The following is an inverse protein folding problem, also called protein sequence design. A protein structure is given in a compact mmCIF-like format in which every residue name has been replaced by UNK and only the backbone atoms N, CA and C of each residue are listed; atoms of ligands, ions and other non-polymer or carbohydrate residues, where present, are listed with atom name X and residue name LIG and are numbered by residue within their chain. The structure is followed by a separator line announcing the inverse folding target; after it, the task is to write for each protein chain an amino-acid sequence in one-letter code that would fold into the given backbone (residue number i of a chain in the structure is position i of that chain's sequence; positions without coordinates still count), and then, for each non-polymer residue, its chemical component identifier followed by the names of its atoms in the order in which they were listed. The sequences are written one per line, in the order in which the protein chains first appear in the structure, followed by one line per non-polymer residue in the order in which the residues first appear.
data_IF_407799655579
#
_entry.id   IF_407799655579
#
_cell.length_a   1.000
_cell.length_b   1.000
_cell.length_c   1.000
_cell.angle_alpha   90.00
_cell.angle_beta   90.00
_cell.angle_gamma   90.00
#
_symmetry.space_group_name_H-M   'P 1'
#
loop_
_entity.id
_entity.type
_entity.pdbx_description
1 polymer ?
#
# COMPACT_ATOMS: atom_id res chain seq x y z
N UNK A 1 -5.21 -20.42 0.29
CA UNK A 1 -3.99 -20.61 0.83
C UNK A 1 -3.91 -19.30 1.84
N UNK A 2 -3.28 -19.44 3.01
CA UNK A 2 -2.93 -17.97 3.50
C UNK A 2 -1.10 -18.06 2.55
N UNK A 3 -0.80 -16.62 2.43
CA UNK A 3 0.35 -16.53 1.89
C UNK A 3 0.87 -15.17 2.51
N UNK A 4 1.90 -15.13 2.50
CA UNK A 4 3.19 -14.15 3.40
C UNK A 4 3.67 -13.40 2.94
N UNK A 5 4.60 -12.44 3.05
CA UNK A 5 5.85 -11.88 2.30
C UNK A 5 6.94 -11.67 3.77
N UNK A 6 8.29 -12.36 3.13
CA UNK A 6 9.53 -12.29 4.25
C UNK A 6 9.72 -11.20 3.58
N UNK A 7 10.06 -10.24 3.96
CA UNK A 7 10.61 -8.45 4.39
C UNK A 7 12.02 -8.59 4.30
N UNK A 8 12.52 -8.65 2.86
CA UNK A 8 14.16 -8.17 3.39
C UNK A 8 14.58 -6.43 3.01
N UNK A 9 14.96 -5.94 3.84
CA UNK A 9 15.08 -4.37 3.93
C UNK A 9 16.08 -3.73 3.05
N UNK A 10 15.99 -3.45 1.90
CA UNK A 10 17.62 -3.18 1.22
C UNK A 10 17.76 -1.65 1.57
N UNK A 11 18.92 -1.26 2.10
CA UNK A 11 18.85 0.10 2.67
C UNK A 11 18.92 1.24 1.20
N UNK A 12 19.09 2.51 1.32
CA UNK A 12 19.17 3.82 0.35
C UNK A 12 20.23 3.39 -0.68
N UNK A 13 21.20 2.86 -0.76
CA UNK A 13 21.75 1.92 -1.77
C UNK A 13 21.86 2.12 -3.33
N UNK A 14 20.40 2.08 -3.52
CA UNK A 14 19.91 2.19 -5.11
C UNK A 14 19.04 3.41 -5.15
N UNK A 15 18.95 4.49 -4.43
CA UNK A 15 18.52 5.78 -4.19
C UNK A 15 19.02 6.74 -5.05
N UNK A 16 18.96 7.22 -5.82
CA UNK A 16 19.82 8.56 -6.66
C UNK A 16 19.38 9.76 -5.86
N UNK A 17 18.19 9.91 -5.58
CA UNK A 17 17.40 10.78 -5.04
C UNK A 17 16.62 10.84 -3.86
N UNK A 18 17.16 11.93 -2.91
CA UNK A 18 16.38 11.92 -1.91
C UNK A 18 14.83 12.54 -1.66
N UNK A 19 13.91 11.72 -2.13
CA UNK A 19 12.15 12.50 -1.86
C UNK A 19 12.14 13.34 -0.83
N UNK A 20 11.44 14.17 -0.81
CA UNK A 20 10.79 15.24 -0.21
C UNK A 20 10.03 14.58 1.46
N UNK A 21 9.84 14.15 1.20
CA UNK A 21 8.86 13.02 2.29
C UNK A 21 10.15 11.54 3.07
N UNK A 22 11.11 11.52 2.56
CA UNK A 22 11.75 10.25 2.99
C UNK A 22 12.60 10.31 3.79
N UNK A 23 12.73 10.10 5.06
CA UNK A 23 14.05 9.76 6.10
C UNK A 23 14.15 8.20 6.23
N UNK A 24 14.65 7.67 5.64
CA UNK A 24 14.85 6.45 5.59
C UNK A 24 16.18 5.98 6.73
N UNK A 25 17.14 6.89 6.77
CA UNK A 25 18.00 6.93 7.87
C UNK A 25 17.32 6.20 9.28
N UNK A 26 15.72 6.78 9.55
CA UNK A 26 15.12 6.88 10.60
C UNK A 26 13.95 5.61 10.20
N UNK A 27 13.38 5.43 9.02
CA UNK A 27 12.31 4.63 8.74
C UNK A 27 13.08 2.92 8.52
N UNK A 28 14.27 2.71 8.07
CA UNK A 28 14.63 1.56 7.79
C UNK A 28 15.28 1.13 8.83
N UNK A 29 15.56 1.09 9.80
CA UNK A 29 16.37 1.34 11.04
C UNK A 29 17.85 0.02 10.78
N UNK A 30 18.11 -0.07 9.75
CA UNK A 30 19.00 -0.91 9.34
C UNK A 30 20.16 0.06 8.32
N UNK A 31 21.48 -0.21 8.48
CA UNK A 31 22.27 0.98 7.93
C UNK A 31 23.12 0.01 6.87
N UNK A 32 23.24 -0.80 7.39
CA UNK A 32 24.09 -2.06 6.44
C UNK A 32 23.53 -2.81 5.45
N UNK A 33 23.86 -3.40 3.95
CA UNK A 33 23.56 -3.80 3.52
C UNK A 33 22.98 -5.45 3.53
N UNK A 34 22.26 -5.39 3.41
CA UNK A 34 21.78 -7.27 4.00
C UNK A 34 22.86 -8.34 2.89
N UNK A 35 23.44 -8.79 3.85
CA UNK A 35 24.64 -9.73 3.37
C UNK A 35 23.72 -11.24 2.50
N UNK A 36 24.44 -12.03 1.74
CA UNK A 36 24.28 -13.21 1.80
C UNK A 36 23.81 -14.27 2.32
N UNK A 37 24.80 -14.41 3.96
CA UNK A 37 24.55 -15.29 5.04
C UNK A 37 23.30 -14.80 5.47
N UNK A 38 23.38 -13.20 6.04
CA UNK A 38 21.83 -12.99 6.54
C UNK A 38 20.70 -13.29 6.10
N UNK A 39 20.59 -13.27 4.31
CA UNK A 39 19.64 -13.62 4.12
C UNK A 39 19.27 -14.83 3.98
N UNK A 40 20.54 -15.94 3.97
CA UNK A 40 20.20 -17.33 4.06
C UNK A 40 19.57 -17.75 5.96
N UNK A 41 20.04 -16.97 6.45
CA UNK A 41 19.84 -17.23 8.02
C UNK A 41 18.24 -16.78 8.35
N UNK A 42 17.44 -15.88 7.83
CA UNK A 42 16.50 -15.33 7.46
C UNK A 42 15.30 -16.68 7.41
N UNK A 43 15.52 -16.58 5.96
CA UNK A 43 14.99 -17.60 5.07
C UNK A 43 15.11 -18.96 5.84
N UNK A 44 16.11 -19.39 6.06
CA UNK A 44 16.29 -20.69 7.54
C UNK A 44 15.31 -20.38 8.61
N UNK A 45 15.44 -19.50 9.14
CA UNK A 45 14.66 -19.08 10.08
C UNK A 45 13.15 -19.57 10.04
N UNK A 46 12.68 -19.04 9.11
CA UNK A 46 11.11 -19.19 8.62
C UNK A 46 10.78 -20.43 8.07
N UNK A 47 11.76 -21.47 7.72
CA UNK A 47 11.59 -22.92 7.11
C UNK A 47 10.61 -23.60 7.81
N UNK A 48 11.08 -23.44 9.42
CA UNK A 48 10.32 -24.23 9.95
C UNK A 48 8.49 -23.90 10.36
N UNK A 49 8.56 -23.00 10.54
CA UNK A 49 7.53 -21.92 10.88
C UNK A 49 6.07 -22.13 9.35
N UNK A 50 6.94 -22.18 8.45
CA UNK A 50 6.00 -22.11 7.15
C UNK A 50 5.82 -23.40 6.89
N UNK A 51 6.40 -24.41 7.28
CA UNK A 51 5.99 -26.22 6.92
C UNK A 51 5.00 -26.10 7.76
N UNK A 52 4.75 -25.37 9.36
CA UNK A 52 3.84 -26.36 10.50
C UNK A 52 3.19 -25.38 10.36
N UNK A 53 2.73 -24.44 9.68
CA UNK A 53 1.55 -23.55 9.40
C UNK A 53 0.71 -23.77 8.55
N UNK A 54 1.67 -24.38 7.31
CA UNK A 54 1.24 -24.63 5.98
C UNK A 54 0.86 -23.57 4.77
N UNK A 55 1.72 -22.26 5.82
CA UNK A 55 1.17 -20.83 4.77
C UNK A 55 2.68 -20.63 3.39
N UNK A 56 2.49 -20.47 2.73
CA UNK A 56 3.54 -19.80 2.07
C UNK A 56 3.85 -18.22 1.61
N UNK A 57 5.11 -18.32 1.71
CA UNK A 57 5.66 -17.00 1.79
C UNK A 57 6.76 -16.50 0.23
N UNK A 58 6.16 -15.22 -0.30
CA UNK A 58 6.73 -14.63 -0.91
C UNK A 58 8.58 -14.02 -0.37
N UNK A 59 9.50 -14.27 -0.90
CA UNK A 59 10.93 -13.72 -0.93
C UNK A 59 10.66 -12.13 -1.09
N UNK A 60 10.32 -10.45 -0.02
CA UNK A 60 10.26 -9.79 -0.63
C UNK A 60 11.26 -8.84 -0.51
N UNK A 61 11.76 -7.96 -1.76
CA UNK A 61 12.85 -7.12 -1.32
C UNK A 61 12.50 -5.88 -1.34
N UNK A 62 12.40 -5.16 -0.56
CA UNK A 62 11.38 -3.45 0.13
C UNK A 62 12.58 -2.78 0.62
N UNK A 63 11.91 -1.52 0.59
CA UNK A 63 12.89 -0.16 1.10
C UNK A 63 13.62 0.96 0.17
N UNK A 64 14.89 0.50 -0.16
CA UNK A 64 15.53 1.70 -1.84
C UNK A 64 14.80 0.86 -2.96
N UNK A 65 15.08 1.16 -3.78
CA UNK A 65 15.06 1.05 -4.85
C UNK A 65 15.95 -0.26 -5.54
N UNK A 66 15.09 -1.48 -5.63
CA UNK A 66 16.09 -2.98 -5.39
C UNK A 66 16.82 -3.23 -6.69
N UNK A 67 16.30 -2.58 -8.09
CA UNK A 67 16.60 -3.07 -9.31
C UNK A 67 17.59 -1.79 -9.78
N UNK A 68 18.21 -0.45 -8.55
CA UNK A 68 18.95 0.19 -8.65
C UNK A 68 19.98 0.19 -7.71
N UNK A 69 20.55 -0.74 -7.14
CA UNK A 69 21.81 -1.14 -6.30
C UNK A 69 22.47 -1.81 -7.54
N UNK A 70 23.82 -1.76 -6.73
CA UNK A 70 24.73 -2.71 -7.59
C UNK A 70 24.65 -3.77 -8.23
N UNK A 71 24.97 -4.22 -9.37
CA UNK A 71 24.37 -5.20 -10.41
C UNK A 71 24.70 -6.73 -10.04
N UNK A 72 26.07 -7.04 -9.42
CA UNK A 72 26.16 -7.68 -8.78
C UNK A 72 25.78 -7.95 -7.57
N UNK A 73 25.85 -7.07 -6.26
CA UNK A 73 25.11 -7.24 -5.34
C UNK A 73 23.65 -7.84 -5.38
N UNK A 74 22.82 -7.23 -5.97
CA UNK A 74 21.73 -7.46 -6.48
C UNK A 74 21.58 -8.95 -6.75
N UNK A 75 22.37 -9.28 -8.03
CA UNK A 75 22.91 -10.83 -8.11
C UNK A 75 22.84 -11.83 -7.52
N UNK A 76 23.53 -11.74 -6.43
CA UNK A 76 24.14 -12.39 -5.01
C UNK A 76 22.75 -12.66 -4.55
N UNK A 77 21.74 -11.55 -4.12
CA UNK A 77 20.47 -11.63 -3.08
C UNK A 77 20.04 -13.09 -4.08
N UNK A 78 19.68 -12.36 -5.25
CA UNK A 78 18.81 -12.90 -6.08
C UNK A 78 18.63 -14.53 -6.60
N UNK A 79 20.46 -14.83 -6.14
CA UNK A 79 21.14 -16.05 -6.34
C UNK A 79 20.73 -17.10 -5.14
N UNK A 80 20.47 -16.51 -3.96
CA UNK A 80 20.19 -16.94 -2.43
C UNK A 80 18.71 -16.84 -2.60
N UNK A 81 18.16 -16.16 -2.72
CA UNK A 81 15.87 -16.16 -2.76
C UNK A 81 15.91 -17.30 -4.06
N UNK A 82 16.84 -17.56 -5.25
CA UNK A 82 16.43 -18.62 -6.14
C UNK A 82 16.24 -20.06 -5.64
N UNK A 83 17.57 -20.20 -4.71
CA UNK A 83 18.01 -21.36 -4.30
C UNK A 83 17.01 -21.85 -3.50
N UNK A 84 16.35 -21.37 -2.60
CA UNK A 84 15.73 -21.23 -1.53
C UNK A 84 13.95 -21.61 -2.13
N UNK A 85 13.56 -21.16 -3.08
CA UNK A 85 12.13 -21.17 -4.17
C UNK A 85 12.15 -22.62 -5.10
N UNK A 86 13.25 -23.21 -5.25
CA UNK A 86 13.88 -24.29 -5.91
C UNK A 86 14.32 -25.24 -5.03
N UNK A 87 14.92 -25.01 -3.79
CA UNK A 87 14.61 -26.46 -3.06
C UNK A 87 13.23 -26.46 -1.79
N UNK A 88 12.70 -25.28 -1.83
CA UNK A 88 11.55 -25.67 -0.54
C UNK A 88 10.21 -24.97 -0.99
N UNK A 89 9.78 -24.98 -2.47
CA UNK A 89 8.70 -24.61 -3.48
C UNK A 89 7.18 -24.58 -2.62
N UNK A 90 7.22 -25.83 -1.99
CA UNK A 90 6.07 -25.51 -1.11
C UNK A 90 6.11 -24.46 0.23
N UNK A 91 6.97 -23.83 0.38
CA UNK A 91 7.39 -22.83 1.23
C UNK A 91 7.47 -21.54 1.38
N UNK A 92 8.16 -21.43 -0.23
CA UNK A 92 8.76 -20.37 -0.94
C UNK A 92 8.20 -20.26 -2.23
N UNK A 93 7.03 -19.32 -2.12
CA UNK A 93 6.17 -19.97 -3.95
C UNK A 93 6.81 -18.53 -4.48
N UNK A 94 7.45 -17.69 -4.48
CA UNK A 94 8.03 -16.52 -5.12
C UNK A 94 9.15 -15.68 -4.58
N UNK A 95 9.43 -14.98 -5.55
CA UNK A 95 10.63 -13.89 -5.33
C UNK A 95 9.56 -12.48 -5.78
N UNK A 96 9.53 -11.28 -4.64
CA UNK A 96 9.09 -10.29 -5.26
C UNK A 96 10.04 -9.02 -4.86
N UNK A 97 9.60 -7.72 -5.52
CA UNK A 97 10.53 -6.67 -5.59
C UNK A 97 9.83 -5.20 -5.22
N UNK A 98 10.49 -4.05 -4.92
CA UNK A 98 9.96 -2.42 -5.07
C UNK A 98 11.29 -2.19 -5.74
N UNK A 99 10.53 -0.93 -6.29
CA UNK A 99 11.56 -0.46 -6.96
C UNK A 99 11.21 0.81 -8.14
N UNK A 100 11.87 1.79 -8.37
CA UNK A 100 11.58 3.16 -9.19
C UNK A 100 11.17 2.59 -10.47
N UNK A 101 10.73 3.45 -10.76
CA UNK A 101 9.62 3.22 -12.56
C UNK A 101 11.04 3.14 -13.60
N UNK A 102 12.12 4.45 -13.64
CA UNK A 102 13.13 4.53 -14.04
C UNK A 102 14.04 3.78 -13.84
N UNK A 103 13.95 2.50 -13.12
CA UNK A 103 15.37 1.65 -12.97
C UNK A 103 14.56 0.41 -13.72
N UNK A 104 13.60 -0.19 -14.39
CA UNK A 104 12.94 -1.02 -15.35
C UNK A 104 13.27 -0.89 -16.50
N UNK A 105 14.06 -2.02 -17.35
CA UNK A 105 14.58 -2.26 -18.99
C UNK A 105 14.32 -3.50 -18.35
N UNK A 106 14.38 -3.67 -20.14
CA UNK A 106 14.33 -4.96 -20.69
C UNK A 106 15.68 -5.96 -19.89
N UNK A 107 16.55 -5.43 -20.12
CA UNK A 107 17.68 -5.84 -19.27
C UNK A 107 17.56 -6.68 -17.80
N UNK A 108 17.02 -5.65 -17.19
CA UNK A 108 16.67 -5.73 -15.78
C UNK A 108 15.80 -7.07 -15.49
N UNK A 109 14.63 -6.98 -16.57
CA UNK A 109 13.43 -7.67 -16.18
C UNK A 109 13.98 -8.98 -16.76
N UNK A 110 14.86 -9.45 -17.71
CA UNK A 110 15.32 -11.05 -18.57
C UNK A 110 16.26 -11.74 -17.12
N UNK A 111 16.85 -10.18 -16.33
CA UNK A 111 17.34 -11.05 -14.93
C UNK A 111 16.29 -11.22 -13.79
N UNK A 112 15.77 -10.11 -13.89
CA UNK A 112 14.81 -10.51 -12.64
C UNK A 112 13.64 -11.89 -12.92
N UNK A 113 13.40 -12.49 -14.51
CA UNK A 113 12.96 -13.65 -14.90
C UNK A 113 13.75 -14.69 -15.10
N UNK A 114 15.03 -14.77 -15.13
CA UNK A 114 15.64 -15.90 -14.49
C UNK A 114 15.93 -16.11 -13.48
N UNK A 115 15.93 -15.28 -12.38
CA UNK A 115 15.83 -15.64 -11.17
C UNK A 115 14.85 -16.14 -10.14
N UNK A 116 13.14 -16.04 -11.07
CA UNK A 116 12.34 -16.63 -10.74
C UNK A 116 11.54 -15.19 -9.79
N UNK A 117 11.77 -13.95 -10.07
CA UNK A 117 10.86 -13.20 -10.01
C UNK A 117 9.14 -13.33 -10.69
N UNK A 118 8.39 -12.84 -9.59
CA UNK A 118 7.18 -13.11 -9.16
C UNK A 118 5.98 -11.94 -9.88
N UNK A 119 6.38 -10.75 -8.98
CA UNK A 119 5.80 -9.38 -8.43
C UNK A 119 6.90 -8.34 -8.63
N UNK A 120 6.71 -6.95 -9.57
CA UNK A 120 7.51 -5.76 -9.24
C UNK A 120 6.49 -5.00 -8.71
N UNK A 121 6.77 -4.62 -7.92
CA UNK A 121 5.87 -2.85 -7.03
C UNK A 121 6.61 -1.65 -7.41
N UNK A 122 5.78 -0.77 -8.42
CA UNK A 122 6.69 0.47 -8.75
C UNK A 122 5.87 1.68 -8.02
N UNK A 123 7.20 2.02 -7.11
CA UNK A 123 7.24 3.38 -6.81
C UNK A 123 6.95 4.43 -7.03
N UNK A 124 5.37 4.39 -7.70
CA UNK A 124 4.89 5.35 -8.62
C UNK A 124 4.29 7.16 -8.13
N UNK A 125 3.93 6.67 -6.99
CA UNK A 125 3.66 7.71 -5.88
C UNK A 125 2.29 8.83 -6.51
N UNK A 126 2.59 9.23 -7.66
CA UNK A 126 1.66 10.06 -8.64
C UNK A 126 2.01 10.06 -9.70
N UNK A 127 0.56 9.58 -10.81
CA UNK A 127 0.80 10.48 -11.63
C UNK A 127 0.97 12.07 -12.69
N UNK A 128 1.11 12.68 -11.31
CA UNK A 128 1.04 13.99 -12.06
C UNK A 128 2.70 14.60 -11.94
N UNK A 129 3.20 15.10 -12.87
CA UNK A 129 4.52 15.14 -13.09
C UNK A 129 4.91 16.59 -12.37
N UNK A 130 4.02 17.45 -11.98
CA UNK A 130 4.21 18.81 -11.28
C UNK A 130 4.69 18.26 -9.54
N UNK A 131 3.48 17.46 -9.13
CA UNK A 131 3.65 16.60 -7.71
C UNK A 131 5.00 15.72 -7.45
N UNK A 132 5.45 14.96 -8.91
CA UNK A 132 6.72 14.33 -8.80
C UNK A 132 7.51 14.94 -8.61
N UNK A 133 8.34 16.36 -9.82
CA UNK A 133 8.85 17.54 -9.70
C UNK A 133 9.13 17.82 -8.30
N UNK A 134 7.94 18.92 -7.85
CA UNK A 134 7.66 18.88 -6.57
C UNK A 134 8.70 18.47 -5.17
N UNK A 135 8.21 17.17 -5.19
CA UNK A 135 8.53 15.87 -4.18
C UNK A 135 9.92 15.23 -4.75
N UNK A 136 10.85 15.70 -5.68
CA UNK A 136 12.17 14.74 -5.75
C UNK A 136 11.86 13.83 -6.41
N UNK A 137 10.80 13.26 -6.94
CA UNK A 137 11.16 11.71 -7.07
C UNK A 137 11.91 10.95 -7.54
N UNK A 138 12.45 12.02 -9.22
CA UNK A 138 13.70 11.71 -9.78
C UNK A 138 13.01 11.20 -11.18
N UNK A 139 11.97 10.78 -11.33
CA UNK A 139 10.98 10.08 -12.20
C UNK A 139 9.90 10.81 -12.56
N UNK A 140 9.35 10.10 -13.86
CA UNK A 140 8.11 10.76 -14.48
C UNK A 140 6.57 9.83 -14.96
N UNK A 141 5.46 10.41 -14.80
CA UNK A 141 4.30 9.79 -14.92
C UNK A 141 4.96 8.53 -16.10
N UNK A 142 5.72 8.64 -17.20
CA UNK A 142 5.93 8.23 -18.55
C UNK A 142 6.38 7.05 -18.37
N UNK A 143 7.48 7.06 -17.39
CA UNK A 143 8.61 6.20 -16.47
C UNK A 143 7.49 5.12 -16.14
N UNK A 144 6.90 5.91 -15.59
CA UNK A 144 5.89 4.98 -14.63
C UNK A 144 4.62 3.84 -15.65
N UNK A 145 4.52 4.50 -16.87
CA UNK A 145 3.72 3.79 -18.19
C UNK A 145 4.18 3.06 -18.92
N UNK A 146 5.90 3.09 -18.94
CA UNK A 146 6.82 2.20 -19.66
C UNK A 146 7.16 1.13 -18.86
N UNK A 147 7.64 1.46 -17.58
CA UNK A 147 7.89 0.31 -16.92
C UNK A 147 6.60 -0.84 -16.37
N UNK A 148 5.52 0.09 -16.50
CA UNK A 148 4.19 -0.94 -15.93
C UNK A 148 3.87 -2.05 -17.57
N UNK A 149 4.11 -1.10 -18.55
CA UNK A 149 3.85 -2.20 -20.04
C UNK A 149 4.85 -3.15 -19.86
N UNK A 150 6.17 -2.73 -19.89
CA UNK A 150 7.27 -3.97 -20.00
C UNK A 150 7.06 -5.03 -18.77
N UNK A 151 6.47 -4.49 -17.59
CA UNK A 151 5.84 -5.47 -16.49
C UNK A 151 5.17 -6.70 -16.74
N UNK A 152 4.33 -6.07 -17.42
CA UNK A 152 3.42 -6.96 -18.23
C UNK A 152 3.38 -7.53 -18.81
N UNK A 153 3.89 -7.26 -19.99
CA UNK A 153 4.88 -7.58 -21.54
C UNK A 153 5.17 -8.84 -21.26
N UNK A 154 6.35 -8.87 -19.73
CA UNK A 154 7.21 -9.60 -19.37
C UNK A 154 6.56 -10.98 -18.33
N UNK A 155 4.89 -10.74 -18.00
CA UNK A 155 4.50 -11.60 -17.08
C UNK A 155 4.37 -11.22 -15.71
N UNK A 156 5.12 -10.37 -15.38
CA UNK A 156 5.21 -10.67 -13.82
C UNK A 156 3.75 -9.70 -13.78
N UNK A 157 3.30 -9.93 -12.29
CA UNK A 157 2.33 -9.27 -11.14
C UNK A 157 3.07 -7.64 -10.96
N UNK A 158 1.84 -7.10 -11.42
CA UNK A 158 2.62 -5.17 -11.40
C UNK A 158 1.98 -4.85 -10.36
N UNK A 159 2.43 -4.60 -9.29
CA UNK A 159 1.84 -3.52 -7.94
C UNK A 159 3.01 -1.81 -8.27
N UNK A 160 1.46 -1.23 -7.74
CA UNK A 160 1.59 0.46 -8.23
C UNK A 160 1.40 0.99 -6.18
N UNK A 161 2.31 1.61 -6.16
CA UNK A 161 2.37 2.07 -5.25
C UNK A 161 2.18 4.31 -5.36
N UNK A 162 0.88 4.35 -4.52
CA UNK A 162 0.01 5.82 -4.59
C UNK A 162 0.39 6.36 -3.29
N UNK A 163 1.03 7.37 -3.03
CA UNK A 163 0.80 8.65 -2.38
C UNK A 163 -0.59 9.82 -2.44
N UNK A 164 -1.02 10.22 -1.29
CA UNK A 164 -1.89 11.05 -1.31
C UNK A 164 -1.59 11.89 -0.40
N UNK A 165 -1.75 13.35 -0.80
CA UNK A 165 -2.12 14.72 -0.16
C UNK A 165 -0.34 14.96 0.02
N UNK A 166 0.73 14.94 -1.40
CA UNK A 166 2.17 15.48 -1.60
C UNK A 166 1.92 16.41 -1.39
N UNK A 167 3.13 17.26 -1.35
CA UNK A 167 2.97 18.84 -1.57
C UNK A 167 2.70 19.07 -3.41
N UNK A 168 2.08 20.06 -3.68
CA UNK A 168 1.20 20.48 -4.28
C UNK A 168 0.32 19.14 -5.23
N UNK A 169 0.06 18.63 -4.63
CA UNK A 169 -1.09 17.45 -4.78
C UNK A 169 -2.53 18.12 -4.42
N UNK A 170 -3.60 17.49 -5.18
CA UNK A 170 -4.95 17.44 -4.82
C UNK A 170 -5.56 16.42 -4.91
N UNK A 171 -6.82 16.68 -4.58
CA UNK A 171 -7.99 15.67 -4.63
C UNK A 171 -7.92 14.73 -5.78
N UNK A 172 -8.16 15.91 -6.82
CA UNK A 172 -8.44 15.42 -8.36
C UNK A 172 -7.13 14.55 -8.66
N UNK A 173 -6.01 15.11 -8.48
CA UNK A 173 -4.86 14.63 -8.76
C UNK A 173 -4.75 12.70 -8.52
N UNK A 174 -4.83 12.82 -7.43
CA UNK A 174 -5.19 11.48 -6.30
C UNK A 174 -5.89 10.64 -7.17
N UNK A 175 -7.11 11.14 -7.85
CA UNK A 175 -8.19 10.25 -8.36
C UNK A 175 -7.73 10.10 -9.86
N UNK A 176 -7.29 11.25 -10.79
CA UNK A 176 -6.59 10.49 -12.26
C UNK A 176 -5.22 10.13 -12.00
N UNK A 177 -4.56 9.87 -10.76
CA UNK A 177 -3.61 8.53 -10.38
C UNK A 177 -4.07 7.51 -10.39
N UNK A 178 -5.18 7.48 -9.63
CA UNK A 178 -5.70 6.30 -9.68
C UNK A 178 -6.72 5.41 -10.78
N UNK A 179 -7.76 6.75 -11.38
CA UNK A 179 -7.66 5.99 -13.01
C UNK A 179 -6.47 5.80 -13.99
N UNK A 180 -5.26 6.26 -14.29
CA UNK A 180 -4.26 5.68 -14.90
C UNK A 180 -3.84 4.20 -14.50
N UNK A 181 -3.72 4.23 -12.72
CA UNK A 181 -3.49 3.00 -12.47
C UNK A 181 -4.10 1.56 -12.89
N UNK A 182 -5.32 2.19 -12.70
CA UNK A 182 -6.72 1.11 -13.55
C UNK A 182 -6.42 0.93 -14.95
N UNK A 183 -5.86 2.29 -15.93
CA UNK A 183 -5.77 1.73 -16.98
C UNK A 183 -4.55 1.23 -17.22
N UNK A 184 -3.45 1.22 -16.40
CA UNK A 184 -2.46 0.21 -16.85
C UNK A 184 -2.08 -0.82 -16.12
N UNK A 185 -3.54 -1.43 -15.93
CA UNK A 185 -3.55 -2.57 -15.19
C UNK A 185 -3.08 -3.10 -14.13
N UNK A 186 -2.86 -2.60 -13.26
CA UNK A 186 -1.83 -2.71 -12.60
C UNK A 186 -2.67 -4.73 -11.31
N UNK A 187 -2.51 -5.08 -10.72
CA UNK A 187 -2.68 -6.47 -10.22
C UNK A 187 -3.11 -5.84 -8.58
N UNK A 188 -2.13 -5.12 -8.32
CA UNK A 188 -2.04 -4.85 -6.59
C UNK A 188 -1.87 -2.81 -6.52
N UNK A 189 -2.13 -2.24 -5.71
CA UNK A 189 -2.15 -1.14 -5.00
C UNK A 189 -1.69 -1.23 -3.72
N UNK A 190 -1.06 0.28 -3.39
CA UNK A 190 -0.64 0.17 -1.99
C UNK A 190 -0.93 1.79 -2.37
N UNK A 191 -1.93 2.39 -0.97
CA UNK A 191 -2.00 3.45 -1.13
C UNK A 191 -1.47 4.79 0.21
N UNK A 192 -0.47 5.36 0.40
CA UNK A 192 0.19 5.91 1.10
C UNK A 192 -0.17 7.09 1.70
N UNK A 193 -0.87 7.91 2.44
CA UNK A 193 -1.55 9.13 2.72
C UNK A 193 -0.55 9.71 3.45
N UNK A 194 0.45 10.86 2.55
CA UNK A 194 1.49 11.63 3.40
C UNK A 194 1.46 12.06 5.24
N UNK A 195 2.69 11.12 5.52
CA UNK A 195 2.89 11.98 7.03
C UNK A 195 4.00 12.44 6.89
N UNK A 196 3.82 13.77 7.78
CA UNK A 196 4.70 14.96 7.35
C UNK A 196 5.77 14.82 8.21
N UNK A 197 7.08 13.65 8.18
CA UNK A 197 8.21 13.30 9.17
C UNK A 197 9.08 14.59 9.43
N UNK A 198 9.56 15.38 10.76
CA UNK A 198 10.55 16.13 10.73
C UNK A 198 11.99 16.02 10.40
N UNK A 199 12.71 16.92 9.88
CA UNK A 199 13.95 16.45 8.92
C UNK A 199 14.16 16.16 8.18
N UNK A 200 12.78 16.20 7.37
CA UNK A 200 12.70 16.12 5.76
C UNK A 200 12.04 17.37 5.33
N UNK A 201 12.84 17.47 3.74
CA UNK A 201 11.83 18.56 3.09
C UNK A 201 10.39 19.22 3.26
N UNK A 202 9.48 18.05 2.98
CA UNK A 202 8.04 17.81 3.48
C UNK A 202 7.63 19.04 5.06
N UNK A 203 8.79 18.38 6.09
CA UNK A 203 8.55 19.06 7.24
C UNK A 203 9.29 20.35 7.71
N UNK A 204 10.35 20.78 6.85
CA UNK A 204 10.70 22.08 6.63
C UNK A 204 9.52 22.97 5.60
N UNK A 205 8.76 22.22 4.99
CA UNK A 205 7.89 22.94 4.00
C UNK A 205 6.95 23.82 5.28
N UNK A 206 6.31 22.34 6.14
CA UNK A 206 4.96 22.91 6.65
C UNK A 206 5.54 23.47 7.97
N UNK A 207 7.03 23.33 8.75
CA UNK A 207 7.26 24.18 9.60
C UNK A 207 7.03 25.73 9.31
N UNK A 208 7.76 26.12 7.77
CA UNK A 208 7.20 27.37 7.07
C UNK A 208 6.01 27.86 6.78
N UNK A 209 4.94 27.05 7.21
CA UNK A 209 3.97 27.27 6.17
C UNK A 209 3.53 27.34 4.55
N UNK A 210 4.61 26.87 4.18
CA UNK A 210 4.45 26.56 2.87
C UNK A 210 3.24 25.74 2.33
N UNK A 211 3.34 24.62 3.26
CA UNK A 211 2.77 22.96 2.76
C UNK A 211 2.09 22.72 4.04
N UNK A 212 1.10 22.55 3.66
CA UNK A 212 0.04 21.36 4.67
C UNK A 212 -0.38 20.12 3.58
N UNK A 213 -0.39 18.54 4.72
CA UNK A 213 -0.95 17.54 4.00
C UNK A 213 -2.71 17.46 3.96
N UNK A 214 -3.66 16.71 3.15
CA UNK A 214 -4.96 16.75 3.36
C UNK A 214 -5.49 16.61 5.34
N UNK A 215 -6.42 16.91 5.09
CA UNK A 215 -6.88 16.61 6.81
C UNK A 215 -7.50 15.37 6.90
N UNK A 216 -7.37 15.02 8.34
CA UNK A 216 -8.07 13.53 8.81
C UNK A 216 -9.05 13.39 7.85
N UNK A 217 -10.11 14.44 7.61
CA UNK A 217 -11.50 14.20 7.04
C UNK A 217 -11.48 13.67 5.66
N UNK A 218 -10.92 14.83 4.98
CA UNK A 218 -10.37 14.82 3.40
C UNK A 218 -10.18 13.47 3.27
N UNK A 219 -8.93 13.28 4.06
CA UNK A 219 -7.82 12.07 4.07
C UNK A 219 -8.62 10.84 4.01
N UNK A 220 -9.34 10.38 4.97
CA UNK A 220 -10.50 9.53 5.14
C UNK A 220 -11.11 8.94 3.85
N UNK A 221 -11.80 10.29 3.66
CA UNK A 221 -13.19 10.04 2.44
C UNK A 221 -12.17 9.95 1.04
N UNK A 222 -11.30 10.42 0.88
CA UNK A 222 -10.71 10.27 -0.41
C UNK A 222 -9.56 8.95 -0.19
N UNK A 223 -9.76 8.28 0.63
CA UNK A 223 -8.99 6.93 0.75
C UNK A 223 -10.23 6.15 0.64
N UNK A 224 -11.09 5.80 0.98
CA UNK A 224 -12.69 5.51 0.90
C UNK A 224 -13.26 5.09 -0.70
N UNK A 225 -13.34 6.65 -1.15
CA UNK A 225 -13.42 6.84 -2.70
C UNK A 225 -12.14 5.95 -3.87
N UNK A 226 -11.05 6.29 -3.07
CA UNK A 226 -9.82 5.20 -3.89
C UNK A 226 -10.03 3.77 -3.77
N UNK A 227 -10.32 3.54 -2.76
CA UNK A 227 -10.87 2.22 -2.15
C UNK A 227 -11.64 1.19 -3.31
N UNK A 228 -12.87 2.22 -3.03
CA UNK A 228 -13.98 1.71 -3.99
C UNK A 228 -13.96 1.67 -5.37
N UNK A 229 -12.62 2.53 -5.94
CA UNK A 229 -12.57 2.64 -7.23
C UNK A 229 -11.23 1.47 -7.87
N UNK A 230 -10.55 1.37 -7.14
CA UNK A 230 -10.04 0.28 -7.43
C UNK A 230 -10.50 -1.45 -7.18
N UNK A 231 -11.55 -1.35 -5.91
CA UNK A 231 -12.37 -2.45 -5.91
C UNK A 231 -13.44 -2.68 -6.88
N UNK A 232 -13.85 -1.59 -7.70
CA UNK A 232 -14.87 -1.98 -9.00
C UNK A 232 -14.12 -2.41 -9.75
N UNK A 233 -13.00 -1.47 -10.49
CA UNK A 233 -11.41 -2.27 -11.08
C UNK A 233 -11.19 -4.05 -11.07
N UNK A 234 -11.65 -4.46 -10.18
CA UNK A 234 -10.74 -5.29 -9.90
C UNK A 234 -9.45 -5.35 -9.06
N UNK A 235 -8.82 -4.58 -8.86
CA UNK A 235 -7.43 -3.98 -8.31
C UNK A 235 -7.50 -4.60 -7.34
N UNK A 236 -6.21 -4.97 -6.35
CA UNK A 236 -6.23 -5.41 -4.98
C UNK A 236 -5.57 -4.22 -4.05
N UNK A 237 -6.13 -3.45 -3.19
CA UNK A 237 -5.78 -2.84 -2.67
C UNK A 237 -4.91 -3.29 -1.17
N UNK A 238 -3.83 -4.18 -1.79
CA UNK A 238 -3.21 -4.74 -0.70
C UNK A 238 -2.90 -4.06 0.85
N UNK A 239 -2.79 -3.09 0.73
CA UNK A 239 -2.10 -1.86 2.12
C UNK A 239 -2.97 -0.46 1.79
N UNK A 240 -3.12 0.11 2.79
CA UNK A 240 -3.46 1.58 2.96
C UNK A 240 -3.20 2.22 4.42
N UNK A 241 -2.68 2.80 4.29
CA UNK A 241 -1.17 3.50 5.42
C UNK A 241 -0.39 2.84 5.28
N UNK A 242 0.70 3.57 6.32
CA UNK A 242 1.80 3.07 7.09
C UNK A 242 1.70 2.27 7.66
N UNK A 243 2.84 1.56 7.93
CA UNK A 243 3.10 0.33 9.10
C UNK A 243 3.55 1.02 10.19
N UNK A 244 2.94 0.47 11.17
CA UNK A 244 3.17 1.09 12.85
C UNK A 244 4.49 1.04 13.24
N UNK A 245 5.16 2.29 12.93
CA UNK A 245 6.69 2.36 13.48
C UNK A 245 6.97 3.66 15.03
N UNK A 246 7.35 3.11 15.93
CA UNK A 246 7.21 3.97 17.25
C UNK A 246 8.07 5.21 16.22
N UNK A 247 9.01 5.12 15.55
CA UNK A 247 9.76 5.92 14.94
C UNK A 247 8.91 7.06 13.56
N UNK A 248 7.95 6.36 12.95
CA UNK A 248 7.15 7.78 11.80
C UNK A 248 6.29 8.45 13.51
N UNK A 249 4.93 7.57 14.79
CA UNK A 249 4.82 8.21 15.79
C UNK A 249 5.60 9.67 16.68
N UNK A 250 7.12 8.92 16.98
CA UNK A 250 7.84 10.28 17.25
C UNK A 250 8.23 11.42 16.68
N UNK A 251 8.36 11.26 15.21
CA UNK A 251 8.79 12.19 13.99
C UNK A 251 8.14 13.01 13.88
N UNK A 252 6.58 12.34 13.42
CA UNK A 252 5.69 13.10 12.91
C UNK A 252 5.27 14.73 13.16
N UNK A 253 4.95 15.36 12.36
CA UNK A 253 4.83 16.78 12.83
C UNK A 253 3.42 17.21 12.34
N UNK A 254 3.33 16.68 11.24
CA UNK A 254 1.79 17.12 10.42
C UNK A 254 1.11 15.88 9.01
N UNK A 255 0.13 15.94 8.44
CA UNK A 255 -0.08 14.67 7.80
C UNK A 255 -1.12 13.68 8.56
N UNK A 256 -1.42 13.15 7.92
CA UNK A 256 -2.59 11.78 8.36
C UNK A 256 -1.68 10.24 8.78
N UNK A 257 -1.49 9.91 9.86
CA UNK A 257 -1.16 8.69 10.40
C UNK A 257 -2.65 7.97 10.96
N UNK A 258 -2.91 6.90 10.98
CA UNK A 258 -3.97 5.79 12.03
C UNK A 258 -3.36 4.42 11.57
N UNK A 259 -3.42 3.81 12.51
CA UNK A 259 -2.87 2.37 12.38
C UNK A 259 -4.23 1.23 11.34
N UNK A 260 -5.77 1.62 11.82
CA UNK A 260 -6.87 1.17 11.53
C UNK A 260 -7.32 2.44 10.39
N UNK A 261 -6.55 3.17 9.43
CA UNK A 261 -6.78 3.92 8.05
C UNK A 261 -7.75 3.11 7.30
N UNK A 262 -7.23 1.86 7.34
CA UNK A 262 -8.24 0.65 6.25
C UNK A 262 -10.07 0.57 6.91
N UNK A 263 -9.82 0.17 7.52
CA UNK A 263 -10.75 0.12 8.47
C UNK A 263 -12.21 1.32 8.69
N UNK A 264 -10.99 2.38 9.02
CA UNK A 264 -11.68 3.89 8.71
C UNK A 264 -12.52 3.80 7.23
N UNK A 265 -12.01 3.67 5.86
CA UNK A 265 -11.98 4.04 5.05
C UNK A 265 -13.09 3.02 4.41
N UNK A 266 -13.26 1.82 4.90
CA UNK A 266 -14.06 0.87 4.84
C UNK A 266 -15.61 1.38 5.11
N UNK A 267 -15.26 1.40 6.91
CA UNK A 267 -16.95 2.26 7.29
C UNK A 267 -17.06 3.36 6.55
N UNK A 268 -16.56 4.08 5.56
CA UNK A 268 -17.09 5.57 5.34
C UNK A 268 -18.29 4.82 4.15
N UNK A 269 -17.21 3.92 3.46
CA UNK A 269 -18.47 3.03 2.34
C UNK A 269 -19.09 2.01 2.87
N UNK A 270 -19.80 1.61 3.98
CA UNK A 270 -20.64 1.61 5.02
C UNK A 270 -21.77 2.81 5.00
N UNK A 271 -21.17 3.47 5.82
CA UNK A 271 -22.10 4.49 5.99
C UNK A 271 -22.52 5.05 4.52
N UNK A 272 -21.89 5.14 3.38
CA UNK A 272 -22.65 5.79 2.15
C UNK A 272 -23.57 4.45 1.70
N UNK A 273 -23.61 3.33 1.75
CA UNK A 273 -24.45 2.25 1.31
C UNK A 273 -25.47 2.15 2.87
N UNK A 274 -25.57 2.61 3.66
CA UNK A 274 -26.67 2.66 4.68
C UNK A 274 -27.25 3.73 4.05
N UNK A 275 -26.54 4.76 3.61
CA UNK A 275 -27.57 5.85 3.65
C UNK A 275 -28.03 5.93 2.84
N UNK A 276 -27.44 5.10 1.71
CA UNK A 276 -28.75 4.72 0.15
C UNK A 276 -29.82 3.68 0.84
N UNK A 277 -29.40 2.86 2.01
CA UNK A 277 -30.89 2.44 1.38
C UNK A 277 -31.68 2.57 2.73
N UNK A 278 -31.69 4.04 3.45
CA UNK A 278 -32.19 4.44 4.67
C UNK A 278 -32.45 5.40 4.21
N UNK A 279 -33.89 5.65 4.67
CA UNK A 279 -34.66 7.02 4.63
C UNK A 279 -34.80 7.60 5.89
N UNK A 280 -34.95 8.92 6.34
CA UNK A 280 -35.03 9.42 7.46
C UNK A 280 -35.62 9.04 8.45
N UNK A 281 -35.41 9.24 9.89
CA UNK A 281 -36.59 8.16 10.43
C UNK A 281 -36.53 6.94 10.62
N UNK A 282 -36.65 5.85 11.63
CA UNK A 282 -37.03 4.92 11.91
C UNK A 282 -36.46 3.65 12.38
N UNK A 283 -36.20 2.94 12.36
CA UNK A 283 -35.82 1.72 13.03
C UNK A 283 -35.36 0.73 11.91
N UNK A 284 -34.60 0.22 11.76
CA UNK A 284 -33.04 -1.20 10.95
C UNK A 284 -33.02 -1.60 11.48
N UNK A 285 -33.24 -3.55 10.72
CA UNK A 285 -32.35 -4.19 11.32
C UNK A 285 -30.95 -4.18 9.80
N UNK A 286 -29.47 -4.04 10.30
CA UNK A 286 -28.38 -4.54 8.95
C UNK A 286 -28.18 -6.08 9.10
N UNK A 287 -28.49 -6.93 8.00
CA UNK A 287 -28.05 -8.15 7.69
C UNK A 287 -26.51 -7.95 7.23
N UNK A 288 -25.42 -8.74 7.65
CA UNK A 288 -24.31 -9.01 7.48
C UNK A 288 -23.55 -9.81 8.07
N UNK A 289 -22.29 -10.23 6.71
CA UNK A 289 -21.47 -11.17 7.44
C UNK A 289 -20.60 -10.54 8.52
N UNK A 290 -19.96 -11.70 9.56
CA UNK A 290 -19.42 -11.22 10.70
C UNK A 290 -18.61 -10.20 11.22
N UNK A 291 -17.38 -10.35 9.63
CA UNK A 291 -16.33 -9.76 8.74
C UNK A 291 -16.63 -7.92 9.11
N UNK A 292 -18.04 -7.65 9.06
CA UNK A 292 -18.15 -6.16 8.45
C UNK A 292 -18.52 -6.05 9.66
N UNK A 293 -19.34 -6.25 10.33
CA UNK A 293 -20.00 -5.75 11.73
C UNK A 293 -18.95 -4.21 12.22
N UNK A 294 -18.24 -4.31 12.61
CA UNK A 294 -17.09 -3.43 13.41
C UNK A 294 -17.55 -2.23 12.16
N UNK A 295 -17.53 -2.27 11.04
CA UNK A 295 -17.22 -1.32 9.96
C UNK A 295 -18.51 -0.65 9.56
N UNK A 296 -19.96 -1.83 9.48
CA UNK A 296 -21.08 -1.02 10.10
C UNK A 296 -21.05 -0.06 11.07
N UNK A 297 -20.56 -0.66 12.13
CA UNK A 297 -20.60 -0.07 13.25
C UNK A 297 -19.95 1.41 13.40
N UNK A 298 -18.57 1.21 12.77
CA UNK A 298 -17.56 2.23 12.87
C UNK A 298 -16.70 2.33 14.04
N UNK A 299 -15.70 2.75 13.71
CA UNK A 299 -14.35 2.99 15.13
C UNK A 299 -15.10 4.12 15.92
N UNK A 300 -15.46 4.15 17.20
CA UNK A 300 -15.88 4.74 18.12
C UNK A 300 -17.92 4.95 18.02
N UNK A 301 -18.13 4.06 17.09
CA UNK A 301 -19.96 4.02 16.60
C UNK A 301 -19.67 5.49 15.89
N UNK A 302 -19.05 6.02 15.21
CA UNK A 302 -19.03 7.12 14.30
C UNK A 302 -20.30 6.73 13.46
N UNK A 303 -20.51 5.77 12.76
CA UNK A 303 -21.87 5.54 12.20
C UNK A 303 -23.23 5.22 12.44
N UNK A 304 -22.78 4.69 13.78
CA UNK A 304 -24.16 4.58 14.59
C UNK A 304 -24.81 6.17 15.21
N UNK A 305 -23.75 7.21 15.45
CA UNK A 305 -23.93 7.96 15.68
C UNK A 305 -24.19 8.99 13.86
N UNK A 306 -24.03 8.86 13.33
CA UNK A 306 -24.45 9.62 11.92
C UNK A 306 -25.85 9.25 11.90
N UNK A 307 -25.75 8.19 12.00
CA UNK A 307 -27.35 7.40 11.52
C UNK A 307 -28.46 7.84 12.72
N UNK A 308 -28.00 8.13 14.10
CA UNK A 308 -28.79 8.57 15.07
C UNK A 308 -29.34 10.09 14.70
N UNK A 309 -28.02 10.94 14.22
CA UNK A 309 -28.28 12.32 14.07
C UNK A 309 -29.61 12.66 12.88
N UNK A 310 -29.77 11.52 11.74
CA UNK A 310 -30.77 11.56 11.21
C UNK A 310 -32.31 10.47 11.20
N UNK A 311 -32.20 10.79 12.87
CA UNK A 311 -33.04 9.62 13.10
C UNK A 311 -33.37 8.27 13.13
N UNK A 312 -32.03 7.68 12.80
CA UNK A 312 -32.17 5.82 12.31
C UNK A 312 -31.62 5.65 13.41
N UNK A 313 -32.34 4.41 13.75
CA UNK A 313 -31.71 3.40 15.26
C UNK A 313 -31.44 2.16 14.20
N UNK A 314 -30.57 1.60 14.27
CA UNK A 314 -30.70 0.21 14.18
C UNK A 314 -29.81 -1.39 15.01
N UNK A 315 -30.36 -2.34 14.51
CA UNK A 315 -29.39 -3.61 15.17
C UNK A 315 -29.09 -4.56 13.79
N UNK A 316 -27.74 -4.90 14.20
CA UNK A 316 -26.93 -5.90 13.24
C UNK A 316 -27.41 -7.65 13.22
N UNK A 317 -27.29 -7.47 12.71
CA UNK A 317 -27.66 -9.42 12.94
C UNK A 317 -26.97 -9.88 11.95
N UNK A 318 -25.96 -11.16 11.99
CA UNK A 318 -24.82 -12.25 11.02
C UNK A 318 -25.86 -12.98 10.03
N UNK A 319 -25.45 -12.67 8.79
CA UNK A 319 -25.79 -13.45 7.56
C UNK A 319 -24.56 -13.46 7.12
N UNK A 320 -24.17 -15.10 6.70
CA UNK A 320 -23.13 -15.53 6.17
C UNK A 320 -22.88 -14.47 5.01
N UNK A 321 -21.54 -14.33 4.44
CA UNK A 321 -21.71 -14.28 2.97
C UNK A 321 -22.20 -12.20 2.50
N UNK A 322 -22.89 -12.25 3.12
CA UNK A 322 -23.61 -11.05 3.19
C UNK A 322 -23.12 -9.66 3.08
N UNK A 323 -22.64 -8.72 2.42
CA UNK A 323 -22.20 -7.69 2.12
C UNK A 323 -23.23 -6.81 2.97
N UNK A 324 -24.08 -6.45 2.90
CA UNK A 324 -25.00 -5.00 3.48
C UNK A 324 -26.17 -5.30 2.64
N UNK A 325 -27.32 -5.80 3.82
CA UNK A 325 -29.40 -5.87 3.71
C UNK A 325 -29.77 -5.08 4.57
N UNK A 326 -30.47 -4.06 4.44
CA UNK A 326 -31.33 -3.17 5.35
C UNK A 326 -32.72 -4.14 5.25
N UNK A 327 -33.26 -4.03 6.43
CA UNK A 327 -34.82 -4.32 6.50
C UNK A 327 -35.18 -3.10 7.78
N UNK A 328 -36.25 -2.11 7.23
CA UNK A 328 -37.19 -1.49 8.39
C UNK A 328 -38.11 -2.32 8.96
N UNK A 329 -38.21 -1.68 10.19
CA UNK A 329 -38.82 -2.50 11.28
C UNK A 329 -39.94 -0.84 11.83
N UNK A 330 -41.40 -0.79 11.42
CA UNK A 330 -42.29 -0.80 11.17
C UNK A 330 -42.32 0.87 10.40
#
# INVERSE_FOLDING_TARGET
MKQTNISVFIPHYGCKHICSFCNQKTISGHSEPVTEKELEGILESQLENLKNSGTKAQIAFFGGSFTAIDRDYMIRLLTVAKRYTDAYPEQYDGIRCSTRPDCIDEEILDILKKYGMTAIELGAQSMNDEVLRANRRGHTAEDVRRASRLIKQYGFELGLQMMTGLYKDTEQYCIDTANEFIALHCDTVRIYPTVILKNTELGRLHESGVYDSFTFEQTTRLCAKLLDMFNKAGVAVIRMGLHASRDVEQEMIGGVYHPALREIAESILYLDKMNAVCEDGGKYIFYTDKRNISKIIGQGGANRNALSQRGISFKIKEEKGTDLRAERIG
#
